data_IF_937418775970
#
_entry.id   IF_937418775970
#
_cell.length_a   1.000
_cell.length_b   1.000
_cell.length_c   1.000
_cell.angle_alpha   90.00
_cell.angle_beta   90.00
_cell.angle_gamma   90.00
#
_symmetry.space_group_name_H-M   'P 1'
#
loop_
_entity.id
_entity.type
_entity.pdbx_description
1 polymer ?
#
# COMPACT_ATOMS: atom_id res chain seq x y z
N UNK A 1 7.43 3.74 4.98
CA UNK A 1 6.75 5.02 5.54
C UNK A 1 6.11 4.16 6.17
N UNK A 2 5.96 4.48 7.46
CA UNK A 2 4.42 4.74 8.34
C UNK A 2 4.90 3.82 9.56
N UNK A 3 4.48 4.62 10.36
CA UNK A 3 4.18 4.32 11.78
C UNK A 3 2.93 5.46 11.22
N UNK A 4 1.31 5.35 11.60
CA UNK A 4 0.13 6.18 11.76
C UNK A 4 0.92 7.63 11.18
N UNK A 5 -0.09 7.82 10.76
CA UNK A 5 -0.78 9.46 10.05
C UNK A 5 -0.74 10.16 11.52
N UNK A 6 -0.84 9.42 12.67
CA UNK A 6 -0.57 10.38 14.22
C UNK A 6 0.74 11.32 13.95
N UNK A 7 1.64 10.49 13.78
CA UNK A 7 2.97 11.00 14.08
C UNK A 7 3.31 11.87 13.31
N UNK A 8 2.71 12.12 12.16
CA UNK A 8 2.79 13.00 10.92
C UNK A 8 2.70 14.47 11.68
N UNK A 9 1.98 15.33 12.36
CA UNK A 9 1.82 16.58 12.67
C UNK A 9 1.88 16.98 13.87
N UNK A 10 3.43 16.55 14.00
CA UNK A 10 4.29 17.81 15.10
C UNK A 10 4.55 19.16 15.07
N UNK A 11 4.14 19.66 13.64
CA UNK A 11 4.23 21.32 13.20
C UNK A 11 2.80 21.28 12.74
N UNK A 12 1.74 21.39 13.66
CA UNK A 12 0.79 22.21 13.29
C UNK A 12 0.63 23.40 12.17
N UNK A 13 1.72 24.57 12.46
CA UNK A 13 1.84 25.54 12.18
C UNK A 13 2.47 25.45 10.59
N UNK A 14 3.30 24.47 10.65
CA UNK A 14 3.40 24.38 8.70
C UNK A 14 2.43 24.16 7.84
N UNK A 15 1.48 22.73 8.77
CA UNK A 15 0.16 22.83 7.59
C UNK A 15 -0.44 24.44 7.39
N UNK A 16 -0.08 24.85 8.33
CA UNK A 16 -1.41 26.32 8.34
C UNK A 16 -0.66 27.63 7.07
N UNK A 17 0.78 27.24 6.89
CA UNK A 17 1.65 27.74 6.70
C UNK A 17 1.72 27.32 4.98
N UNK A 18 1.38 26.29 4.57
CA UNK A 18 1.49 25.44 3.15
C UNK A 18 -0.17 25.57 3.01
N UNK A 19 -1.16 25.66 3.40
CA UNK A 19 -2.31 26.19 3.64
C UNK A 19 -2.42 27.67 2.62
N UNK A 20 -1.96 28.16 3.80
CA UNK A 20 -1.75 29.91 3.69
C UNK A 20 -1.20 30.63 2.04
N UNK A 21 -0.25 29.88 1.74
CA UNK A 21 0.20 29.83 0.29
C UNK A 21 -0.63 29.48 -1.10
N UNK A 22 -1.89 28.87 -0.14
CA UNK A 22 -2.93 29.31 -1.73
C UNK A 22 -3.73 29.70 -1.36
N UNK A 23 -4.47 29.22 -0.11
CA UNK A 23 -5.22 30.36 0.56
C UNK A 23 -5.16 31.24 1.11
N UNK A 24 -6.08 32.39 0.90
CA UNK A 24 -5.74 33.88 1.75
C UNK A 24 -6.83 33.94 2.70
N UNK A 25 -8.09 33.30 2.28
CA UNK A 25 -9.36 33.70 3.31
C UNK A 25 -8.88 33.55 4.61
N UNK A 26 -8.94 34.50 5.74
CA UNK A 26 -8.56 34.45 6.98
C UNK A 26 -9.67 33.47 8.14
N UNK A 27 -11.25 33.29 6.69
CA UNK A 27 -12.62 32.27 7.42
C UNK A 27 -11.66 30.97 7.38
N UNK A 28 -11.03 30.04 6.16
CA UNK A 28 -10.95 29.21 5.69
C UNK A 28 -9.65 28.54 6.52
N UNK A 29 -8.54 29.90 7.46
CA UNK A 29 -7.94 29.56 7.74
C UNK A 29 -7.79 29.13 9.31
N UNK A 30 -9.17 30.27 9.95
CA UNK A 30 -9.26 29.94 11.23
C UNK A 30 -10.03 28.68 11.25
N UNK A 31 -11.05 28.34 10.64
CA UNK A 31 -11.60 26.88 10.40
C UNK A 31 -10.92 25.86 10.69
N UNK A 32 -9.52 25.66 10.05
CA UNK A 32 -8.39 24.84 9.82
C UNK A 32 -7.77 24.87 10.96
N UNK A 33 -7.49 25.78 11.74
CA UNK A 33 -6.58 26.40 13.07
C UNK A 33 -7.42 25.28 14.27
N UNK A 34 -8.65 25.68 13.76
CA UNK A 34 -9.74 25.25 14.86
C UNK A 34 -9.81 23.59 14.84
N UNK A 35 -10.03 22.80 13.43
CA UNK A 35 -9.63 21.43 13.16
C UNK A 35 -8.63 20.88 13.58
N UNK A 36 -7.67 22.22 13.68
CA UNK A 36 -5.93 21.44 13.90
C UNK A 36 -5.96 21.38 15.81
N UNK A 37 -6.75 21.95 16.13
CA UNK A 37 -6.72 22.34 17.76
C UNK A 37 -7.83 21.53 18.35
N UNK A 38 -8.48 21.29 17.55
CA UNK A 38 -9.88 20.24 17.80
C UNK A 38 -8.90 18.93 18.79
N UNK A 39 -9.24 18.15 19.62
CA UNK A 39 -9.25 17.40 20.10
C UNK A 39 -10.00 15.79 19.95
N UNK A 40 -9.11 14.68 19.64
CA UNK A 40 -10.25 13.56 20.49
C UNK A 40 -11.58 13.21 21.37
N UNK A 41 -12.24 12.91 20.85
CA UNK A 41 -13.45 12.61 21.76
C UNK A 41 -13.38 10.84 21.89
N UNK A 42 -12.78 10.24 22.53
CA UNK A 42 -12.66 8.56 23.14
C UNK A 42 -13.20 8.26 24.17
N UNK A 43 -14.81 7.45 24.16
CA UNK A 43 -15.02 7.21 25.19
C UNK A 43 -15.98 8.40 26.41
N UNK A 44 -16.15 9.53 25.50
CA UNK A 44 -16.80 10.36 26.04
C UNK A 44 -15.59 11.27 26.95
N UNK A 45 -14.33 11.06 26.60
CA UNK A 45 -13.37 11.50 27.63
C UNK A 45 -12.80 12.50 26.62
N UNK A 46 -12.52 13.98 26.73
CA UNK A 46 -11.84 14.86 25.57
C UNK A 46 -10.40 14.37 25.65
N UNK A 47 -9.46 14.00 25.20
CA UNK A 47 -8.08 13.90 24.84
C UNK A 47 -7.75 14.87 23.81
N UNK A 48 -7.04 16.39 24.32
CA UNK A 48 -6.32 17.24 24.00
C UNK A 48 -4.75 16.93 23.09
N UNK A 49 -5.35 16.96 21.85
CA UNK A 49 -3.82 16.68 20.68
C UNK A 49 -3.10 17.70 20.78
N UNK A 50 -2.08 17.74 21.55
CA UNK A 50 -1.27 19.01 21.91
C UNK A 50 0.26 18.88 20.54
N UNK A 51 -0.85 17.40 19.99
CA UNK A 51 0.44 16.79 18.56
C UNK A 51 -0.56 16.20 16.97
N UNK A 52 -0.65 17.22 16.30
CA UNK A 52 -1.39 16.43 15.16
C UNK A 52 -3.37 16.18 15.18
N UNK A 53 -3.83 16.04 13.94
CA UNK A 53 -5.07 16.17 13.64
C UNK A 53 -5.18 14.86 14.22
N UNK A 54 -6.47 14.64 15.18
CA UNK A 54 -6.68 13.31 16.02
C UNK A 54 -6.77 12.11 14.62
N UNK A 55 -6.45 10.71 15.48
CA UNK A 55 -6.93 9.88 14.27
C UNK A 55 -8.06 9.66 13.81
N UNK A 56 -8.83 9.68 13.03
CA UNK A 56 -10.59 9.46 12.63
C UNK A 56 -10.91 10.82 12.20
N UNK A 57 -10.31 12.03 12.24
CA UNK A 57 -10.40 13.21 12.03
C UNK A 57 -11.21 13.31 10.19
N UNK A 58 -12.13 13.54 9.98
CA UNK A 58 -12.88 13.31 8.35
C UNK A 58 -11.59 14.34 7.36
N UNK A 59 -11.00 15.38 8.12
CA UNK A 59 -10.07 16.01 7.44
C UNK A 59 -8.35 15.59 7.27
N UNK A 60 -7.98 14.62 8.48
CA UNK A 60 -6.81 14.31 8.14
C UNK A 60 -6.09 13.74 7.21
N UNK A 61 -7.50 12.62 6.01
CA UNK A 61 -6.42 12.44 4.96
C UNK A 61 -6.08 13.51 4.14
N UNK A 62 -7.11 14.71 4.16
CA UNK A 62 -6.29 15.97 2.71
C UNK A 62 -5.53 16.66 3.37
N UNK A 63 -5.47 16.72 4.55
CA UNK A 63 -4.54 17.67 5.35
C UNK A 63 -2.86 17.26 5.42
N UNK A 64 -2.89 15.32 5.54
CA UNK A 64 -1.83 14.63 4.94
C UNK A 64 -1.37 14.86 3.88
N UNK A 65 -2.48 14.85 2.82
CA UNK A 65 -1.79 14.63 1.25
C UNK A 65 -1.52 16.29 0.93
N UNK A 66 -1.65 17.25 1.73
CA UNK A 66 -1.37 18.66 1.57
C UNK A 66 0.25 18.41 2.08
N UNK A 67 0.57 18.14 3.19
CA UNK A 67 1.47 17.87 4.26
C UNK A 67 2.61 18.00 3.00
N UNK A 68 2.38 16.26 2.58
CA UNK A 68 3.19 15.38 1.61
C UNK A 68 3.47 16.43 0.54
N UNK A 69 2.65 17.24 -0.20
CA UNK A 69 2.59 17.34 -0.97
C UNK A 69 3.49 18.54 -1.32
N UNK A 70 3.58 19.42 0.36
CA UNK A 70 4.71 20.14 0.01
C UNK A 70 5.94 19.85 0.91
N UNK A 71 6.08 18.72 1.51
CA UNK A 71 6.80 17.89 2.01
C UNK A 71 7.85 17.56 1.30
N UNK A 72 7.65 16.46 0.30
CA UNK A 72 7.70 15.21 -0.45
C UNK A 72 8.11 15.78 -1.72
N UNK A 73 6.53 15.76 -2.78
CA UNK A 73 6.35 16.09 -4.01
C UNK A 73 7.18 17.67 -4.87
N UNK A 74 6.24 18.60 -4.23
CA UNK A 74 6.93 19.96 -4.90
C UNK A 74 8.26 19.48 -4.25
N UNK A 75 8.98 19.09 -3.60
CA UNK A 75 10.55 19.35 -3.13
C UNK A 75 11.36 18.57 -4.26
N UNK A 76 11.05 17.27 -4.09
CA UNK A 76 11.37 16.35 -5.30
C UNK A 76 11.39 17.10 -6.77
N UNK A 77 10.36 17.60 -6.71
CA UNK A 77 9.97 18.49 -8.60
C UNK A 77 10.90 19.35 -8.58
N UNK A 78 11.09 20.32 -7.85
CA UNK A 78 11.50 21.91 -7.56
C UNK A 78 12.81 21.63 -7.40
N UNK A 79 13.12 21.41 -6.57
CA UNK A 79 14.38 21.12 -6.05
C UNK A 79 15.77 20.06 -5.77
N UNK A 80 14.94 19.10 -5.79
CA UNK A 80 15.97 17.58 -5.60
C UNK A 80 16.26 17.26 -7.48
N UNK A 81 14.92 17.55 -8.13
CA UNK A 81 15.25 16.77 -9.78
C UNK A 81 16.39 17.94 -10.73
N UNK A 82 16.31 19.06 -10.92
CA UNK A 82 17.17 19.79 -10.88
C UNK A 82 18.65 19.40 -10.66
N UNK A 83 18.74 19.00 -9.51
CA UNK A 83 20.36 18.92 -8.77
C UNK A 83 20.66 17.21 -9.39
N UNK A 84 19.94 16.62 -9.56
CA UNK A 84 20.07 15.30 -9.96
C UNK A 84 20.91 15.41 -11.56
N UNK A 85 21.75 14.11 -11.82
CA UNK A 85 22.64 14.07 -12.87
C UNK A 85 21.97 13.31 -13.87
N UNK A 86 21.00 12.42 -14.00
CA UNK A 86 19.74 12.05 -14.28
C UNK A 86 18.61 11.87 -14.54
N UNK A 87 17.64 11.15 -15.01
CA UNK A 87 16.24 10.73 -14.80
C UNK A 87 15.77 10.96 -13.76
N UNK A 88 14.96 10.97 -12.54
CA UNK A 88 14.01 10.21 -11.93
C UNK A 88 12.65 10.54 -11.66
N UNK A 89 12.31 9.48 -11.31
CA UNK A 89 10.85 9.30 -11.00
C UNK A 89 10.20 9.15 -9.68
N UNK A 90 9.04 9.93 -9.18
CA UNK A 90 8.55 10.00 -8.00
C UNK A 90 7.42 9.26 -8.33
N UNK A 91 6.68 8.06 -7.58
CA UNK A 91 5.50 7.76 -7.21
C UNK A 91 5.07 7.87 -5.82
N UNK A 92 3.55 8.01 -5.79
CA UNK A 92 3.39 8.83 -3.93
C UNK A 92 1.80 8.55 -4.26
N UNK A 93 1.82 7.81 -2.73
CA UNK A 93 0.10 7.01 -2.79
C UNK A 93 0.15 6.93 -1.25
N UNK A 94 -0.66 8.35 -0.68
CA UNK A 94 -0.75 8.44 0.59
C UNK A 94 0.23 8.48 1.60
N UNK A 95 1.71 7.92 2.30
CA UNK A 95 2.46 7.92 2.64
C UNK A 95 3.42 6.91 1.85
N UNK A 96 3.26 5.83 1.18
CA UNK A 96 3.62 5.16 0.90
C UNK A 96 4.16 5.84 -0.65
N UNK A 97 5.35 5.71 -0.77
CA UNK A 97 6.22 6.00 -2.26
C UNK A 97 6.93 5.14 -2.61
N UNK A 98 7.27 5.70 -4.08
CA UNK A 98 8.28 4.70 -4.40
C UNK A 98 9.25 5.46 -5.41
N UNK A 99 10.74 5.89 -5.87
CA UNK A 99 11.34 7.05 -6.28
C UNK A 99 12.29 6.27 -7.20
N UNK A 100 12.63 6.15 -8.27
CA UNK A 100 13.64 5.45 -9.42
C UNK A 100 14.48 6.69 -10.11
N UNK A 101 15.82 6.28 -9.73
CA UNK A 101 16.89 7.03 -10.30
C UNK A 101 17.93 6.21 -11.40
N UNK A 102 17.84 6.74 -12.40
CA UNK A 102 18.73 6.64 -13.63
C UNK A 102 20.01 6.32 -13.06
N UNK A 103 20.55 6.64 -12.24
CA UNK A 103 22.05 6.94 -11.73
C UNK A 103 22.09 6.38 -10.10
N UNK A 104 22.50 5.25 -9.65
CA UNK A 104 23.35 4.96 -8.37
C UNK A 104 23.44 6.23 -7.16
N UNK A 105 24.09 6.89 -7.98
CA UNK A 105 24.94 8.41 -6.89
C UNK A 105 23.87 9.14 -6.62
N UNK A 106 22.96 9.08 -7.40
CA UNK A 106 21.66 9.86 -7.43
C UNK A 106 20.50 9.39 -6.47
N UNK A 107 20.69 8.06 -6.39
CA UNK A 107 19.68 7.75 -5.48
C UNK A 107 20.25 7.99 -3.72
N UNK A 108 21.42 7.37 -3.64
CA UNK A 108 22.02 7.30 -2.33
C UNK A 108 22.12 9.05 -1.83
N UNK A 109 22.52 9.85 -2.60
CA UNK A 109 22.46 11.25 -2.67
C UNK A 109 21.29 11.73 -2.11
N UNK A 110 19.88 11.55 -2.76
CA UNK A 110 18.45 11.49 -2.64
C UNK A 110 17.67 11.12 -1.25
N UNK A 111 18.17 9.64 -0.79
CA UNK A 111 17.98 9.02 0.29
C UNK A 111 18.48 9.79 1.36
N UNK A 112 19.93 10.60 1.48
CA UNK A 112 20.49 10.89 2.70
C UNK A 112 19.69 12.33 2.99
N UNK A 113 19.99 13.02 1.82
CA UNK A 113 19.04 14.27 1.55
C UNK A 113 17.10 14.38 2.06
N UNK A 114 16.92 13.15 1.50
CA UNK A 114 15.61 12.82 2.26
C UNK A 114 15.36 12.76 3.81
N UNK A 115 16.11 11.89 4.48
CA UNK A 115 16.06 11.88 5.93
C UNK A 115 16.17 13.41 6.57
N UNK A 116 17.38 13.76 6.14
CA UNK A 116 17.40 15.47 6.57
C UNK A 116 16.14 16.37 6.59
N UNK A 117 15.59 16.10 5.22
CA UNK A 117 14.15 16.49 4.95
C UNK A 117 12.47 16.14 5.45
N UNK A 118 12.62 14.82 5.90
CA UNK A 118 11.44 14.53 6.67
C UNK A 118 11.94 14.90 8.43
N UNK A 119 13.08 14.76 8.70
CA UNK A 119 13.25 15.23 10.35
C UNK A 119 13.15 16.89 10.61
N UNK A 120 13.32 17.55 9.35
CA UNK A 120 12.94 19.12 9.36
C UNK A 120 11.36 19.62 9.74
N UNK A 121 10.90 18.41 9.10
CA UNK A 121 9.65 18.11 9.51
C UNK A 121 8.84 17.61 10.26
N UNK A 122 9.44 16.94 11.05
CA UNK A 122 9.02 15.66 11.97
C UNK A 122 8.65 14.39 11.89
N UNK A 123 9.04 14.43 10.60
CA UNK A 123 8.99 13.00 9.83
C UNK A 123 9.56 12.14 9.90
N UNK A 124 9.59 10.81 10.44
CA UNK A 124 10.73 9.64 10.21
C UNK A 124 10.27 8.83 9.09
N UNK A 125 11.46 8.13 8.71
CA UNK A 125 11.43 7.27 7.25
C UNK A 125 11.92 6.01 8.49
N UNK A 126 10.48 5.17 8.13
CA UNK A 126 10.46 3.51 8.74
C UNK A 126 11.97 2.85 7.89
N UNK A 127 13.24 2.79 8.76
CA UNK A 127 14.23 2.25 8.25
C UNK A 127 14.02 0.71 7.44
N UNK A 128 13.03 -0.36 8.32
CA UNK A 128 13.13 -1.93 7.88
C UNK A 128 12.46 -1.12 6.53
N UNK A 129 11.33 -0.48 6.48
CA UNK A 129 10.90 -0.88 4.71
C UNK A 129 11.64 0.32 3.90
N UNK A 130 12.29 1.09 4.14
CA UNK A 130 12.73 1.90 3.49
C UNK A 130 14.54 1.29 3.07
N UNK A 131 14.49 1.44 1.56
CA UNK A 131 15.59 0.56 1.28
C UNK A 131 16.02 1.10 -0.43
N UNK A 132 17.26 1.41 -1.05
CA UNK A 132 17.97 1.10 -2.24
C UNK A 132 17.57 -0.26 -2.53
N UNK A 133 17.34 -0.33 -4.13
CA UNK A 133 17.09 -1.76 -4.61
C UNK A 133 17.77 -1.61 -6.26
N UNK A 134 19.03 -2.66 -6.51
CA UNK A 134 19.18 -2.72 -8.10
C UNK A 134 17.81 -2.99 -8.87
N UNK A 135 17.32 -2.37 -9.68
CA UNK A 135 16.30 -2.54 -10.46
C UNK A 135 16.29 -1.93 -11.96
N UNK A 136 15.33 -2.68 -12.61
CA UNK A 136 15.88 -2.08 -13.73
C UNK A 136 16.32 -2.69 -15.05
N UNK A 137 16.30 -2.02 -16.64
CA UNK A 137 16.50 -3.34 -17.38
C UNK A 137 18.18 -3.98 -17.41
N UNK A 138 18.98 -3.15 -16.70
CA UNK A 138 20.44 -3.71 -16.40
C UNK A 138 20.28 -4.47 -15.50
N UNK A 139 19.59 -4.56 -14.51
CA UNK A 139 19.88 -5.30 -13.13
C UNK A 139 20.21 -6.35 -13.01
N UNK A 140 19.81 -7.12 -14.03
CA UNK A 140 20.18 -8.64 -13.81
C UNK A 140 21.74 -8.89 -14.48
N UNK A 141 21.87 -8.29 -15.50
CA UNK A 141 23.67 -8.43 -15.67
C UNK A 141 24.65 -7.66 -14.81
N UNK A 142 23.95 -6.63 -14.27
CA UNK A 142 24.98 -6.16 -13.14
C UNK A 142 24.50 -7.14 -11.69
N UNK A 143 23.75 -7.35 -11.45
CA UNK A 143 23.39 -8.43 -10.29
C UNK A 143 24.21 -9.87 -10.71
N UNK A 144 24.38 -10.35 -11.79
CA UNK A 144 25.24 -11.27 -12.05
C UNK A 144 26.50 -11.46 -11.75
N UNK A 145 26.93 -10.40 -11.81
CA UNK A 145 28.54 -10.42 -11.72
C UNK A 145 28.94 -10.52 -10.82
N UNK A 146 27.94 -9.73 -9.40
CA UNK A 146 27.66 -10.23 -8.39
C UNK A 146 27.62 -11.18 -7.67
N UNK A 147 26.79 -12.21 -8.42
CA UNK A 147 26.16 -13.24 -7.62
C UNK A 147 25.04 -12.95 -7.19
N UNK A 148 24.26 -12.04 -6.97
CA UNK A 148 22.99 -11.67 -6.63
C UNK A 148 22.32 -11.85 -7.77
N UNK A 149 20.85 -11.37 -7.38
CA UNK A 149 19.51 -11.82 -8.01
C UNK A 149 18.77 -9.85 -7.64
N UNK A 150 18.59 -9.29 -9.00
CA UNK A 150 17.43 -8.17 -8.97
C UNK A 150 16.39 -7.63 -8.03
N UNK A 151 16.94 -6.54 -7.42
CA UNK A 151 15.78 -6.65 -6.24
C UNK A 151 14.36 -6.60 -6.81
N UNK A 152 13.66 -6.80 -5.48
CA UNK A 152 12.16 -6.86 -5.96
C UNK A 152 11.91 -6.05 -4.63
N UNK A 153 10.73 -4.91 -4.85
CA UNK A 153 9.77 -4.49 -3.90
C UNK A 153 8.56 -4.62 -4.10
N UNK A 154 7.51 -4.50 -2.72
CA UNK A 154 6.19 -4.11 -2.93
C UNK A 154 5.73 -2.73 -2.51
N UNK A 155 4.61 -3.00 -3.62
CA UNK A 155 3.98 -1.25 -3.64
C UNK A 155 2.49 -1.69 -3.43
N UNK A 156 1.85 -1.19 -3.06
CA UNK A 156 0.07 -1.34 -3.33
C UNK A 156 -0.05 -2.72 -3.14
N UNK A 157 0.72 -3.43 -2.12
CA UNK A 157 -0.03 -5.19 -2.37
C UNK A 157 0.79 -5.69 -3.28
N UNK A 158 1.45 -5.26 -4.34
CA UNK A 158 1.59 -6.18 -5.33
C UNK A 158 3.56 -6.18 -5.21
N UNK A 159 4.11 -7.04 -5.46
CA UNK A 159 5.66 -7.34 -5.62
C UNK A 159 6.15 -7.16 -7.60
N UNK A 160 6.55 -5.57 -7.39
CA UNK A 160 7.01 -5.75 -8.84
C UNK A 160 8.36 -6.58 -8.62
N UNK A 161 9.04 -6.75 -10.04
CA UNK A 161 10.45 -8.06 -10.18
C UNK A 161 10.46 -7.34 -11.68
N UNK A 162 11.82 -7.49 -11.86
CA UNK A 162 12.21 -7.43 -13.13
C UNK A 162 12.28 -8.91 -14.11
N UNK A 163 11.38 -8.87 -15.32
CA UNK A 163 11.36 -10.00 -15.97
C UNK A 163 11.32 -9.65 -17.81
N UNK A 164 11.10 -10.49 -18.22
CA UNK A 164 10.82 -9.99 -20.03
C UNK A 164 9.75 -10.44 -20.25
N UNK A 165 9.53 -9.97 -21.48
CA UNK A 165 7.97 -10.20 -21.78
C UNK A 165 7.99 -11.51 -22.72
N UNK A 166 7.04 -12.17 -23.67
CA UNK A 166 6.76 -12.89 -24.75
C UNK A 166 8.21 -12.96 -25.41
N UNK A 167 8.29 -11.94 -26.11
CA UNK A 167 9.40 -11.28 -27.20
C UNK A 167 10.52 -11.07 -26.83
N UNK A 168 11.02 -11.35 -25.26
CA UNK A 168 11.92 -11.05 -24.96
C UNK A 168 12.51 -9.63 -24.75
N UNK A 169 11.42 -8.90 -24.69
CA UNK A 169 11.87 -7.50 -24.02
C UNK A 169 11.71 -7.01 -22.83
N UNK A 170 12.62 -6.47 -22.21
CA UNK A 170 12.54 -6.24 -20.80
C UNK A 170 11.17 -5.85 -20.26
N UNK A 171 10.41 -6.07 -19.59
CA UNK A 171 9.33 -5.77 -18.57
C UNK A 171 9.28 -5.81 -17.03
N UNK A 172 8.64 -4.99 -16.48
CA UNK A 172 8.49 -4.50 -14.73
C UNK A 172 7.51 -5.78 -14.76
N UNK A 173 7.18 -7.04 -14.20
CA UNK A 173 5.64 -7.45 -13.96
C UNK A 173 5.64 -6.95 -12.53
N UNK A 174 4.35 -7.28 -11.89
CA UNK A 174 3.69 -7.28 -11.24
C UNK A 174 2.52 -8.80 -10.37
N UNK A 175 3.10 -8.81 -9.20
CA UNK A 175 1.97 -10.02 -8.43
C UNK A 175 1.87 -9.79 -7.05
N UNK A 176 0.88 -10.21 -6.80
CA UNK A 176 0.16 -10.39 -5.18
C UNK A 176 1.10 -10.93 -4.45
N UNK A 177 1.38 -9.34 -3.31
CA UNK A 177 2.34 -9.76 -2.65
C UNK A 177 2.16 -11.40 -1.67
N UNK A 178 2.91 -12.00 -1.53
CA UNK A 178 2.99 -13.21 -0.52
C UNK A 178 2.17 -12.79 0.69
N UNK A 179 2.39 -11.58 1.62
CA UNK A 179 1.95 -11.09 2.55
C UNK A 179 0.54 -11.20 2.77
N UNK A 180 0.01 -10.17 1.59
CA UNK A 180 -1.36 -9.96 1.10
C UNK A 180 -2.21 -11.30 0.68
N UNK A 181 -1.35 -12.16 -0.19
CA UNK A 181 -2.22 -13.27 -0.83
C UNK A 181 -2.47 -14.39 0.65
N UNK A 182 -1.46 -14.67 1.46
CA UNK A 182 -1.34 -15.70 2.87
C UNK A 182 -2.47 -14.50 3.97
N UNK A 183 -2.74 -13.63 4.03
CA UNK A 183 -3.53 -12.94 4.58
C UNK A 183 -5.01 -13.11 4.26
N UNK A 184 -5.12 -13.04 2.60
CA UNK A 184 -6.43 -12.80 2.55
C UNK A 184 -7.09 -14.50 2.13
N UNK A 185 -6.01 -15.61 2.14
CA UNK A 185 -6.40 -16.74 2.17
C UNK A 185 -6.65 -17.00 4.13
N UNK A 186 -6.06 -16.53 4.51
CA UNK A 186 -6.21 -16.99 6.01
C UNK A 186 -7.79 -16.04 5.98
N UNK A 187 -8.14 -14.87 5.85
CA UNK A 187 -9.76 -14.52 6.21
C UNK A 187 -10.65 -15.32 5.45
N UNK A 188 -10.23 -16.22 4.43
CA UNK A 188 -11.43 -16.93 4.11
C UNK A 188 -11.73 -18.34 4.72
N UNK A 189 -10.48 -18.98 5.33
CA UNK A 189 -10.51 -19.81 5.82
C UNK A 189 -11.18 -19.50 7.25
N UNK A 190 -11.02 -18.49 7.83
CA UNK A 190 -11.23 -17.73 9.41
C UNK A 190 -12.97 -17.57 9.04
N UNK A 191 -13.30 -17.25 7.54
CA UNK A 191 -14.85 -16.88 7.35
C UNK A 191 -15.57 -17.71 6.94
N UNK A 192 -15.13 -19.28 6.56
CA UNK A 192 -15.55 -20.16 6.26
C UNK A 192 -15.57 -21.00 7.70
N UNK A 193 -14.94 -20.99 8.68
CA UNK A 193 -15.30 -20.83 9.87
C UNK A 193 -16.81 -20.96 10.50
N UNK A 194 -17.01 -19.40 10.22
CA UNK A 194 -18.19 -18.42 10.84
C UNK A 194 -19.31 -19.07 10.24
N UNK A 195 -19.20 -19.68 8.49
CA UNK A 195 -20.72 -19.65 7.82
C UNK A 195 -20.85 -21.68 7.65
N UNK A 196 -20.24 -21.83 8.49
CA UNK A 196 -20.27 -23.48 8.33
C UNK A 196 -21.64 -24.20 8.75
N UNK A 197 -23.13 -23.13 9.38
CA UNK A 197 -24.60 -23.22 8.92
C UNK A 197 -25.39 -22.55 8.52
N UNK A 198 -24.46 -21.76 7.61
CA UNK A 198 -25.24 -20.88 6.49
C UNK A 198 -25.93 -22.06 5.53
N UNK A 199 -26.83 -21.30 4.75
CA UNK A 199 -27.16 -21.85 2.87
C UNK A 199 -26.23 -21.77 2.10
N UNK A 200 -25.89 -22.98 1.60
CA UNK A 200 -25.21 -22.98 0.36
C UNK A 200 -25.42 -21.49 -0.36
N UNK A 201 -26.44 -21.10 -0.86
CA UNK A 201 -27.02 -19.84 -1.43
C UNK A 201 -26.53 -18.37 -0.94
N UNK A 202 -26.40 -18.47 0.32
CA UNK A 202 -25.27 -17.44 1.22
C UNK A 202 -24.42 -17.42 1.12
N UNK A 203 -23.74 -18.94 1.17
CA UNK A 203 -21.90 -18.84 0.90
C UNK A 203 -21.64 -18.26 -0.41
N UNK A 204 -22.63 -19.04 -1.16
CA UNK A 204 -21.77 -18.70 -2.62
C UNK A 204 -21.82 -17.49 -3.30
N UNK A 205 -22.87 -16.35 -2.83
CA UNK A 205 -23.23 -15.12 -2.55
C UNK A 205 -21.96 -14.29 -2.27
N UNK A 206 -21.89 -14.49 -0.95
CA UNK A 206 -20.57 -13.94 -0.42
C UNK A 206 -19.59 -14.26 -0.89
N UNK A 207 -18.96 -15.41 -0.86
CA UNK A 207 -17.77 -15.97 -1.60
C UNK A 207 -17.23 -15.14 -3.18
N UNK A 208 -19.04 -15.21 -3.93
CA UNK A 208 -18.49 -14.49 -5.43
C UNK A 208 -18.58 -12.76 -5.09
N UNK A 209 -18.95 -12.27 -3.93
CA UNK A 209 -18.79 -10.77 -3.32
C UNK A 209 -17.03 -10.45 -3.57
N UNK A 210 -16.26 -11.67 -2.68
CA UNK A 210 -14.81 -11.56 -2.27
C UNK A 210 -14.27 -11.67 -3.20
N UNK A 211 -14.61 -12.63 -4.22
CA UNK A 211 -13.92 -13.21 -5.28
C UNK A 211 -14.17 -11.65 -6.25
N UNK A 212 -15.23 -11.13 -6.72
CA UNK A 212 -15.07 -10.15 -7.75
C UNK A 212 -14.65 -8.83 -6.96
N UNK A 213 -14.30 -8.52 -5.88
CA UNK A 213 -13.62 -7.39 -5.08
C UNK A 213 -11.87 -7.54 -5.06
N UNK A 214 -11.81 -9.04 -4.73
CA UNK A 214 -10.17 -9.61 -5.35
C UNK A 214 -9.77 -9.39 -6.64
N UNK A 215 -10.26 -9.71 -7.83
CA UNK A 215 -10.51 -9.88 -9.02
C UNK A 215 -10.32 -8.35 -9.85
N UNK A 216 -11.21 -7.43 -9.20
CA UNK A 216 -11.08 -5.76 -9.48
C UNK A 216 -9.99 -5.20 -9.28
N UNK A 217 -9.27 -5.31 -8.04
CA UNK A 217 -8.32 -4.99 -7.40
C UNK A 217 -7.07 -5.84 -8.20
N UNK A 218 -6.56 -7.33 -8.22
CA UNK A 218 -5.52 -7.81 -8.16
C UNK A 218 -5.66 -8.36 -9.85
N UNK A 219 -6.67 -8.20 -10.35
CA UNK A 219 -6.85 -8.90 -12.19
C UNK A 219 -6.53 -7.99 -12.58
N UNK A 220 -4.90 -7.64 -12.75
CA UNK A 220 -3.93 -7.07 -13.93
C UNK A 220 -3.07 -8.45 -14.48
N UNK A 221 -2.66 -7.60 -15.13
CA UNK A 221 -1.28 -8.44 -16.62
C UNK A 221 -0.63 -8.48 -15.63
N UNK A 222 -0.09 -9.90 -15.75
CA UNK A 222 0.78 -10.62 -15.17
C UNK A 222 0.86 -11.32 -13.70
N UNK A 223 -0.41 -11.11 -13.28
CA UNK A 223 -1.24 -11.57 -12.07
C UNK A 223 -1.97 -13.09 -12.04
N UNK A 224 -2.26 -13.45 -13.25
CA UNK A 224 -3.14 -14.79 -13.69
C UNK A 224 -3.07 -16.00 -12.45
N UNK A 225 -1.66 -16.28 -12.37
CA UNK A 225 -1.41 -17.46 -11.41
C UNK A 225 -1.68 -17.24 -10.41
N UNK A 226 -1.84 -15.89 -9.38
CA UNK A 226 -1.80 -15.66 -8.29
C UNK A 226 -3.40 -15.50 -8.51
N UNK A 227 -4.39 -15.23 -9.27
CA UNK A 227 -6.04 -15.16 -9.35
C UNK A 227 -6.25 -16.44 -9.39
N UNK A 228 -5.72 -17.64 -9.87
CA UNK A 228 -6.24 -18.55 -10.36
C UNK A 228 -6.05 -19.22 -9.27
N UNK A 229 -4.60 -19.18 -8.35
CA UNK A 229 -4.43 -20.09 -6.87
C UNK A 229 -5.66 -19.07 -6.19
N UNK A 230 -5.72 -18.30 -5.66
CA UNK A 230 -6.56 -17.58 -4.79
C UNK A 230 -7.50 -18.15 -5.39
N UNK A 231 -8.51 -18.27 -6.57
CA UNK A 231 -9.72 -18.74 -6.45
C UNK A 231 -9.99 -20.01 -6.61
N UNK A 232 -8.51 -20.85 -6.93
CA UNK A 232 -8.73 -22.69 -6.08
C UNK A 232 -8.88 -22.49 -4.78
N UNK A 233 -8.50 -21.81 -4.01
CA UNK A 233 -8.19 -21.71 -2.58
C UNK A 233 -9.72 -21.09 -1.75
N UNK A 234 -10.30 -20.60 -3.05
CA UNK A 234 -11.78 -20.30 -2.01
C UNK A 234 -12.43 -21.53 -2.24
N UNK A 235 -12.15 -22.05 -3.63
CA UNK A 235 -12.74 -23.16 -3.59
C UNK A 235 -12.85 -24.60 -2.68
N UNK A 236 -11.39 -24.96 -2.51
CA UNK A 236 -10.84 -25.93 -1.56
C UNK A 236 -11.82 -25.82 -0.23
N UNK A 237 -11.60 -24.37 0.06
CA UNK A 237 -11.98 -23.92 1.62
C UNK A 237 -13.52 -24.10 1.56
N UNK A 238 -14.48 -24.23 0.60
CA UNK A 238 -15.66 -24.08 0.51
C UNK A 238 -16.23 -25.76 0.55
N UNK A 239 -15.21 -26.67 -0.57
CA UNK A 239 -15.34 -28.10 -0.23
C UNK A 239 -15.13 -28.76 1.25
N UNK A 240 -14.23 -28.24 1.35
CA UNK A 240 -13.64 -28.64 2.79
C UNK A 240 -15.40 -28.04 4.37
N UNK A 241 -15.26 -26.97 3.67
CA UNK A 241 -16.29 -26.64 4.87
C UNK A 241 -17.93 -27.40 4.85
N UNK A 242 -18.23 -27.69 3.20
CA UNK A 242 -19.18 -28.34 3.10
C UNK A 242 -19.15 -30.12 3.60
N UNK A 243 -17.91 -30.76 2.91
CA UNK A 243 -17.94 -31.98 3.93
C UNK A 243 -17.44 -32.31 5.42
N UNK A 244 -17.07 -30.95 6.04
CA UNK A 244 -17.30 -31.03 7.44
C UNK A 244 -18.75 -31.07 8.09
N UNK A 245 -20.13 -30.43 7.44
CA UNK A 245 -20.85 -30.16 8.22
C UNK A 245 -21.44 -31.86 8.89
N UNK A 246 -21.49 -32.29 8.18
CA UNK A 246 -22.21 -33.91 8.50
C UNK A 246 -20.69 -35.13 8.95
N UNK A 247 -21.06 -35.99 9.56
CA UNK A 247 -19.83 -37.23 9.95
C UNK A 247 -19.42 -37.96 8.38
N UNK A 248 -20.59 -38.19 7.71
CA UNK A 248 -20.56 -38.72 6.20
C UNK A 248 -19.63 -37.70 5.38
N UNK A 249 -18.94 -38.15 4.44
CA UNK A 249 -18.46 -37.13 3.46
C UNK A 249 -19.20 -36.67 2.65
N UNK A 250 -19.82 -35.93 2.27
CA UNK A 250 -21.40 -35.32 1.71
C UNK A 250 -20.68 -35.25 -0.09
N UNK A 251 -19.42 -35.38 -0.48
CA UNK A 251 -19.05 -34.57 -1.92
C UNK A 251 -18.00 -35.13 -1.93
N UNK A 252 -17.54 -35.45 -3.35
CA UNK A 252 -15.93 -35.95 -3.85
C UNK A 252 -15.98 -34.62 -4.78
N UNK A 253 -14.44 -34.16 -5.44
CA UNK A 253 -14.09 -33.22 -5.95
C UNK A 253 -14.88 -32.43 -7.21
N UNK A 254 -15.43 -33.80 -8.09
CA UNK A 254 -16.30 -33.64 -9.37
C UNK A 254 -17.33 -33.32 -9.17
N UNK A 255 -18.31 -34.19 -8.02
CA UNK A 255 -19.78 -33.94 -7.76
C UNK A 255 -19.90 -32.46 -7.07
N UNK A 256 -18.69 -32.04 -6.52
CA UNK A 256 -18.61 -30.52 -5.95
C UNK A 256 -18.30 -29.41 -7.16
N UNK A 257 -17.31 -29.83 -7.95
CA UNK A 257 -17.34 -29.07 -9.30
C UNK A 257 -18.41 -28.41 -10.15
N UNK A 258 -19.22 -29.63 -9.98
CA UNK A 258 -20.96 -29.63 -10.78
C UNK A 258 -21.58 -29.15 -10.46
N UNK A 259 -21.95 -29.06 -8.99
CA UNK A 259 -22.64 -28.46 -8.47
C UNK A 259 -22.57 -26.63 -8.05
N UNK A 260 -21.65 -26.29 -8.22
CA UNK A 260 -21.24 -24.69 -8.17
C UNK A 260 -21.15 -24.14 -9.83
#
# INVERSE_FOLDING_TARGET
>A
VSRGLGDVYKRQEWIVRFIESRIKDPNIIRLVRRMLKAGIMNNYEFEATEEGSGQGSVCSPIISCIYMHYVLIWWFKEVVTPMLKGYAGLVVYADDFVVTFQYKSDAVWFYEHLKHRMGHFGLSLEEEKSRLIEFGRYAKERCSKSGTKPGTFTFLGFTHYCSKSKNGRFRVKRKTSKKKFAKKCREINQLMGHMKTWKLKEITAKLNQILTGYYHYYGITDNTERITAFRYHVMKSLFYCLNRRSQKKSYNWVEFLNMI
#
